data_IF_730012942607
#
_entry.id   IF_730012942607
#
_cell.length_a   1.000
_cell.length_b   1.000
_cell.length_c   1.000
_cell.angle_alpha   90.00
_cell.angle_beta   90.00
_cell.angle_gamma   90.00
#
_symmetry.space_group_name_H-M   'P 1'
#
loop_
_entity.id
_entity.type
_entity.pdbx_description
1 polymer ?
#
# COMPACT_ATOMS: atom_id res chain seq x y z
N UNK A 1 -18.75 7.94 63.22
CA UNK A 1 -17.79 8.64 62.40
C UNK A 1 -16.83 8.32 61.06
N UNK A 2 -17.73 8.97 60.27
CA UNK A 2 -17.65 8.88 58.92
C UNK A 2 -16.39 8.78 57.84
N UNK A 3 -16.31 7.74 57.38
CA UNK A 3 -14.70 7.71 55.90
C UNK A 3 -16.18 8.59 55.01
N UNK A 4 -15.45 9.05 54.30
CA UNK A 4 -15.78 9.84 52.87
C UNK A 4 -14.09 9.65 52.11
N UNK A 5 -14.42 8.73 51.16
CA UNK A 5 -13.57 8.44 49.92
C UNK A 5 -14.70 8.59 48.84
N UNK A 6 -13.89 9.74 48.24
CA UNK A 6 -14.59 10.32 47.00
C UNK A 6 -13.62 9.17 45.94
N UNK A 7 -14.33 8.48 45.05
CA UNK A 7 -13.61 8.17 44.41
C UNK A 7 -13.73 9.19 42.78
N UNK A 8 -12.40 8.78 42.40
CA UNK A 8 -12.11 9.34 41.25
C UNK A 8 -12.43 8.62 39.59
N UNK A 9 -13.62 8.93 39.09
CA UNK A 9 -14.01 8.28 37.97
C UNK A 9 -12.81 8.59 36.90
N UNK A 10 -11.81 7.57 36.97
CA UNK A 10 -11.14 7.50 35.47
C UNK A 10 -11.98 6.92 34.40
N UNK A 11 -12.74 7.69 33.74
CA UNK A 11 -12.81 7.32 32.29
C UNK A 11 -11.79 6.65 31.29
N UNK A 12 -12.02 5.25 31.70
CA UNK A 12 -11.26 4.47 30.52
C UNK A 12 -11.51 4.76 29.70
N UNK A 13 -11.17 5.36 28.14
CA UNK A 13 -11.02 5.58 27.56
C UNK A 13 -11.17 4.25 26.98
N UNK A 14 -12.47 3.26 26.59
CA UNK A 14 -11.89 2.00 25.72
C UNK A 14 -11.33 2.30 24.61
N UNK A 15 -10.41 2.57 24.29
CA UNK A 15 -10.25 2.17 22.77
C UNK A 15 -10.75 0.79 22.60
N UNK A 16 -11.48 0.96 21.55
CA UNK A 16 -12.01 0.41 20.64
C UNK A 16 -10.76 -0.48 19.76
N UNK A 17 -11.07 -1.97 19.96
CA UNK A 17 -10.07 -2.30 19.29
C UNK A 17 -10.26 -1.91 17.48
N UNK A 18 -8.86 -2.29 17.23
CA UNK A 18 -8.09 -1.98 16.05
C UNK A 18 -9.26 -3.00 14.74
N UNK A 19 -9.72 -3.98 15.34
CA UNK A 19 -10.36 -5.37 14.60
C UNK A 19 -11.68 -4.62 13.77
N UNK A 20 -12.35 -3.83 14.04
CA UNK A 20 -13.55 -2.85 13.74
C UNK A 20 -13.05 -2.26 12.59
N UNK A 21 -12.15 -1.82 11.90
CA UNK A 21 -12.38 -1.27 10.93
C UNK A 21 -12.12 -2.09 9.52
N UNK A 22 -13.62 -2.05 8.82
CA UNK A 22 -13.64 -2.75 7.93
C UNK A 22 -12.39 -2.47 6.50
N UNK A 23 -12.29 -3.56 5.48
CA UNK A 23 -11.20 -2.61 4.60
C UNK A 23 -11.85 -1.52 3.56
N UNK A 24 -11.56 -0.26 3.04
CA UNK A 24 -11.88 0.20 2.00
C UNK A 24 -10.59 0.34 1.50
N UNK A 25 -11.38 0.73 0.06
CA UNK A 25 -10.96 0.90 -1.23
C UNK A 25 -10.88 2.37 -1.66
N UNK A 26 -9.43 2.31 -2.11
CA UNK A 26 -9.02 3.81 -2.46
C UNK A 26 -8.77 3.94 -3.45
N UNK A 27 -10.06 4.89 -4.50
CA UNK A 27 -9.26 5.53 -5.94
C UNK A 27 -9.55 6.92 -5.67
N UNK A 28 -8.52 7.79 -6.84
CA UNK A 28 -8.42 8.45 -7.11
C UNK A 28 -8.70 8.81 -8.83
N UNK A 29 -9.64 9.35 -8.87
CA UNK A 29 -10.12 9.87 -10.39
C UNK A 29 -9.18 10.83 -10.42
N UNK A 30 -8.57 11.08 -12.11
CA UNK A 30 -7.41 11.58 -12.65
C UNK A 30 -7.75 12.35 -14.01
N UNK A 31 -7.50 13.36 -14.72
CA UNK A 31 -7.21 13.11 -16.36
C UNK A 31 -6.04 14.26 -16.62
N UNK A 32 -5.20 13.56 -17.19
CA UNK A 32 -3.90 13.65 -17.80
C UNK A 32 -2.79 13.83 -16.62
N UNK A 33 -3.17 12.91 -15.66
CA UNK A 33 -2.13 12.80 -14.66
C UNK A 33 -2.42 14.02 -13.50
N UNK A 34 -3.34 14.65 -13.33
CA UNK A 34 -4.21 16.21 -12.60
C UNK A 34 -4.84 15.11 -11.96
N UNK A 35 -5.04 15.21 -10.07
CA UNK A 35 -5.86 14.33 -9.49
C UNK A 35 -7.42 15.20 -9.47
N UNK A 36 -8.27 14.57 -9.32
CA UNK A 36 -9.39 15.52 -9.57
C UNK A 36 -10.91 15.18 -8.50
N UNK A 37 -10.60 13.88 -7.89
CA UNK A 37 -11.23 13.28 -6.78
C UNK A 37 -11.08 12.11 -6.50
N UNK A 38 -11.02 12.17 -4.26
CA UNK A 38 -11.01 10.75 -4.19
C UNK A 38 -12.31 9.92 -4.05
N UNK A 39 -12.25 8.71 -4.31
CA UNK A 39 -13.19 7.95 -3.61
C UNK A 39 -12.69 6.98 -2.98
N UNK A 40 -13.46 6.47 -1.76
CA UNK A 40 -13.24 5.77 -0.40
C UNK A 40 -14.66 4.61 -0.58
N UNK A 41 -14.45 3.50 -0.74
CA UNK A 41 -15.17 2.71 -0.51
C UNK A 41 -15.35 1.48 -0.12
N UNK A 42 -16.30 0.63 0.61
CA UNK A 42 -16.62 -0.39 0.63
C UNK A 42 -17.35 -1.26 0.22
N UNK A 43 -17.75 -2.69 0.83
CA UNK A 43 -19.19 -3.41 -0.20
C UNK A 43 -20.84 -2.70 0.45
N UNK A 44 -20.86 -1.89 1.14
CA UNK A 44 -21.97 -1.22 1.64
C UNK A 44 -22.09 0.27 1.39
N UNK A 45 -21.26 1.08 0.98
CA UNK A 45 -21.07 2.68 0.73
C UNK A 45 -20.22 3.07 0.29
N UNK A 46 -19.75 3.96 -0.38
CA UNK A 46 -18.91 5.06 -1.24
C UNK A 46 -18.67 6.72 -0.42
N UNK A 47 -17.97 7.15 -0.27
CA UNK A 47 -17.74 8.50 -0.34
C UNK A 47 -16.30 8.96 -1.14
N UNK A 48 -17.25 10.61 -1.29
CA UNK A 48 -16.30 11.87 -2.51
C UNK A 48 -15.75 12.61 -1.44
N UNK A 49 -14.66 13.12 -2.18
CA UNK A 49 -13.54 13.62 -1.48
C UNK A 49 -13.56 14.78 -2.61
N UNK A 50 -13.62 16.23 -2.48
CA UNK A 50 -12.99 17.12 -3.14
C UNK A 50 -11.56 17.39 -3.28
N UNK A 51 -10.56 18.09 -4.37
CA UNK A 51 -9.40 18.65 -4.18
C UNK A 51 -9.50 20.08 -3.74
N UNK A 52 -8.57 20.84 -3.48
CA UNK A 52 -8.53 22.45 -3.67
C UNK A 52 -9.23 22.53 -5.12
N UNK A 53 -9.88 24.29 -4.76
CA UNK A 53 -10.16 25.01 -6.39
C UNK A 53 -8.62 25.24 -7.59
N UNK A 54 -7.43 25.08 -6.47
CA UNK A 54 -6.18 24.83 -7.70
C UNK A 54 -5.96 24.23 -8.29
N UNK A 55 -6.73 22.72 -8.15
CA UNK A 55 -6.50 21.41 -9.18
C UNK A 55 -8.06 21.57 -10.29
N UNK A 56 -8.88 22.59 -9.96
CA UNK A 56 -10.62 22.64 -10.51
C UNK A 56 -9.41 23.59 -11.80
N UNK A 57 -9.06 25.00 -11.33
CA UNK A 57 -8.27 25.26 -12.21
C UNK A 57 -7.07 24.81 -13.37
N UNK A 58 -6.25 24.10 -12.85
CA UNK A 58 -5.11 22.91 -13.36
C UNK A 58 -6.19 22.47 -14.34
N UNK A 59 -7.31 21.54 -14.10
CA UNK A 59 -8.34 20.38 -15.29
C UNK A 59 -8.12 21.47 -16.30
N UNK A 60 -8.74 22.97 -15.37
CA UNK A 60 -9.82 23.72 -16.74
C UNK A 60 -8.56 24.37 -17.90
N UNK A 61 -7.54 24.40 -17.63
CA UNK A 61 -6.55 24.84 -18.19
C UNK A 61 -5.97 23.37 -18.76
N UNK A 62 -6.26 22.23 -18.46
CA UNK A 62 -5.62 21.16 -19.06
C UNK A 62 -6.61 20.64 -19.78
N UNK A 63 -7.84 20.69 -20.02
CA UNK A 63 -8.80 20.72 -21.18
C UNK A 63 -9.32 21.63 -22.06
N UNK A 64 -8.59 22.41 -22.00
CA UNK A 64 -8.28 23.68 -22.78
C UNK A 64 -7.71 23.14 -24.27
N UNK A 65 -9.27 22.65 -25.49
CA UNK A 65 -9.37 22.13 -26.55
C UNK A 65 -9.07 20.77 -26.39
N UNK A 66 -9.81 19.98 -25.40
CA UNK A 66 -9.89 18.58 -25.23
C UNK A 66 -11.48 18.37 -24.69
N UNK A 67 -12.15 19.10 -24.22
CA UNK A 67 -13.49 19.13 -23.93
C UNK A 67 -14.71 18.09 -24.16
N UNK A 68 -13.88 17.49 -25.26
CA UNK A 68 -15.40 16.68 -25.95
C UNK A 68 -14.83 14.91 -25.40
N UNK A 69 -13.29 15.01 -25.40
CA UNK A 69 -12.85 13.72 -24.81
C UNK A 69 -12.61 13.75 -23.26
N UNK A 70 -12.93 14.67 -22.48
CA UNK A 70 -12.44 14.27 -21.22
C UNK A 70 -13.31 13.53 -20.53
N UNK A 71 -14.32 13.09 -20.86
CA UNK A 71 -15.01 12.35 -20.05
C UNK A 71 -14.69 10.60 -20.55
N UNK A 72 -13.80 10.74 -21.15
CA UNK A 72 -13.21 8.86 -22.13
C UNK A 72 -11.83 9.60 -21.49
N UNK A 73 -10.66 10.19 -21.22
CA UNK A 73 -9.62 10.30 -20.78
C UNK A 73 -9.48 10.51 -19.29
N UNK A 74 -10.32 10.64 -18.78
CA UNK A 74 -10.71 10.23 -17.34
C UNK A 74 -10.80 8.94 -16.88
N UNK A 75 -9.34 9.04 -15.80
CA UNK A 75 -9.19 7.02 -15.07
C UNK A 75 -9.69 7.71 -13.55
N UNK A 76 -9.64 6.54 -13.05
CA UNK A 76 -9.87 6.10 -11.62
C UNK A 76 -8.63 5.32 -11.66
N UNK A 77 -7.82 5.90 -10.63
CA UNK A 77 -6.61 4.15 -10.08
C UNK A 77 -6.46 4.37 -9.46
N UNK A 78 -6.18 3.26 -8.97
CA UNK A 78 -6.26 2.80 -7.69
C UNK A 78 -4.98 3.07 -7.24
N UNK A 79 -5.64 3.12 -5.41
CA UNK A 79 -4.23 3.78 -4.75
C UNK A 79 -4.30 2.51 -3.29
N UNK A 80 -5.19 1.69 -3.53
CA UNK A 80 -4.97 0.56 -2.82
C UNK A 80 -6.20 0.53 -1.95
N UNK A 81 -5.84 -0.42 -0.91
CA UNK A 81 -6.57 -0.85 0.35
C UNK A 81 -6.05 -0.36 1.81
N UNK A 82 -7.09 0.80 2.16
CA UNK A 82 -6.65 1.07 3.48
C UNK A 82 -7.69 0.53 4.88
N UNK A 83 -7.27 0.66 5.76
CA UNK A 83 -8.34 0.13 7.18
C UNK A 83 -8.63 1.16 8.35
N UNK A 84 -9.74 1.33 8.28
CA UNK A 84 -10.36 2.71 8.95
C UNK A 84 -11.44 3.36 8.86
N UNK A 85 -12.05 4.21 9.03
CA UNK A 85 -13.00 4.97 9.00
C UNK A 85 -13.19 5.87 7.30
N UNK A 86 -14.49 5.63 6.85
CA UNK A 86 -13.51 5.98 4.77
C UNK A 86 -13.62 7.59 4.89
N UNK A 87 -14.38 8.93 5.56
CA UNK A 87 -14.37 9.50 5.87
C UNK A 87 -12.76 10.60 6.60
N UNK A 88 -12.66 9.97 7.29
CA UNK A 88 -10.74 9.84 7.99
C UNK A 88 -9.60 9.65 6.79
N UNK A 89 -9.80 8.73 6.19
CA UNK A 89 -8.94 7.56 5.12
C UNK A 89 -9.17 9.20 4.09
N UNK A 90 -10.17 9.44 3.66
CA UNK A 90 -10.58 10.56 2.35
C UNK A 90 -9.68 11.99 2.53
N UNK A 91 -10.18 12.38 3.77
CA UNK A 91 -9.74 13.63 4.32
C UNK A 91 -8.21 13.83 4.73
N UNK A 92 -7.56 12.67 4.76
CA UNK A 92 -6.23 12.01 4.98
C UNK A 92 -5.45 12.08 3.47
N UNK A 93 -6.26 11.66 2.69
CA UNK A 93 -5.45 11.38 1.17
C UNK A 93 -5.69 12.37 0.24
N UNK A 94 -6.63 13.33 0.79
CA UNK A 94 -7.24 15.06 -0.24
C UNK A 94 -5.73 15.56 0.44
N UNK A 95 -5.19 15.28 1.83
CA UNK A 95 -3.88 16.52 2.01
C UNK A 95 -2.83 15.86 1.72
N UNK A 96 -3.03 14.50 1.72
CA UNK A 96 -1.82 13.87 0.72
C UNK A 96 -1.95 14.09 -0.46
N UNK A 97 -2.36 13.90 -1.24
CA UNK A 97 -2.21 14.93 -2.70
C UNK A 97 -2.56 16.12 -2.52
N UNK A 98 -3.15 16.61 -1.71
CA UNK A 98 -2.66 18.51 -1.84
C UNK A 98 -1.15 18.80 -1.88
N UNK A 99 -0.07 18.20 -0.83
CA UNK A 99 0.95 17.81 -0.42
C UNK A 99 2.14 17.71 -1.46
N UNK A 100 1.53 16.79 -2.50
CA UNK A 100 1.80 15.58 -3.55
C UNK A 100 2.24 16.75 -4.75
N UNK A 101 1.28 17.67 -4.26
CA UNK A 101 1.08 18.48 -6.38
C UNK A 101 0.95 19.90 -6.00
N UNK A 102 2.29 20.32 -5.88
CA UNK A 102 2.90 22.09 -5.37
C UNK A 102 2.35 22.29 -6.88
N UNK A 103 2.04 23.56 -6.39
CA UNK A 103 1.58 24.55 -7.97
C UNK A 103 2.53 24.12 -9.16
N UNK A 104 4.00 24.17 -8.98
CA UNK A 104 4.46 23.95 -9.73
C UNK A 104 4.61 22.35 -10.51
N UNK A 105 3.94 22.04 -10.10
CA UNK A 105 3.84 20.50 -10.42
C UNK A 105 2.41 20.50 -11.64
N UNK A 106 1.45 21.18 -10.86
CA UNK A 106 0.48 21.36 -11.98
C UNK A 106 0.91 21.76 -12.63
N UNK A 107 1.43 23.00 -13.16
CA UNK A 107 1.89 23.81 -14.13
C UNK A 107 2.68 22.56 -15.08
N UNK A 108 3.43 22.12 -14.72
CA UNK A 108 4.05 21.25 -15.42
C UNK A 108 3.50 20.10 -16.31
N UNK A 109 2.38 19.44 -15.34
CA UNK A 109 1.57 18.64 -15.91
C UNK A 109 0.26 19.28 -17.22
N UNK A 110 0.22 20.80 -17.04
CA UNK A 110 -0.57 21.84 -18.04
C UNK A 110 0.23 21.45 -18.78
N UNK A 111 1.56 21.61 -19.12
CA UNK A 111 2.42 21.82 -20.10
C UNK A 111 2.59 21.00 -20.79
N UNK A 112 2.30 19.93 -20.26
CA UNK A 112 2.96 18.27 -20.99
C UNK A 112 1.57 17.76 -21.02
N UNK A 113 0.46 18.69 -21.10
CA UNK A 113 -1.06 17.74 -21.46
C UNK A 113 -1.02 17.19 -22.80
N UNK A 114 -0.44 17.35 -23.79
CA UNK A 114 -0.30 16.75 -24.88
C UNK A 114 0.53 15.71 -25.11
N UNK A 115 1.53 15.23 -24.44
CA UNK A 115 2.73 14.30 -24.61
C UNK A 115 1.79 13.04 -23.71
N UNK A 116 2.48 11.97 -24.53
CA UNK A 116 1.85 10.58 -23.66
C UNK A 116 2.02 10.59 -22.58
N UNK A 117 1.09 9.61 -21.86
CA UNK A 117 1.83 9.68 -20.17
C UNK A 117 3.10 9.27 -20.45
N UNK A 118 3.31 8.02 -21.01
CA UNK A 118 5.13 7.23 -21.19
C UNK A 118 6.22 8.38 -21.68
N UNK A 119 6.01 9.33 -22.27
CA UNK A 119 7.04 10.04 -23.15
C UNK A 119 6.82 11.34 -22.01
N UNK A 120 6.27 11.19 -20.53
CA UNK A 120 6.88 12.40 -19.23
C UNK A 120 7.64 11.21 -18.90
N UNK A 121 8.94 12.27 -18.51
CA UNK A 121 9.93 11.94 -17.92
C UNK A 121 10.06 12.45 -16.93
N UNK A 122 9.90 11.26 -15.37
CA UNK A 122 9.54 11.54 -14.18
C UNK A 122 11.15 12.22 -13.49
N UNK A 123 10.15 13.66 -12.73
CA UNK A 123 10.99 14.38 -12.39
C UNK A 123 11.54 13.65 -11.03
N UNK A 124 12.80 13.33 -10.57
CA UNK A 124 13.50 12.87 -9.02
C UNK A 124 13.96 14.25 -8.89
N UNK A 125 13.27 14.73 -7.77
CA UNK A 125 13.64 16.03 -7.07
C UNK A 125 14.40 15.30 -5.83
N UNK A 126 15.33 15.53 -5.83
CA UNK A 126 16.74 14.86 -4.63
C UNK A 126 16.66 16.16 -3.58
N UNK A 127 16.41 14.99 -2.58
CA UNK A 127 16.30 15.21 -1.27
C UNK A 127 17.05 14.59 -0.32
N UNK A 128 17.68 15.00 0.78
CA UNK A 128 17.96 15.16 2.31
C UNK A 128 17.74 14.38 2.93
N UNK A 129 18.33 12.85 3.99
CA UNK A 129 17.81 12.69 5.19
C UNK A 129 17.60 13.54 6.23
N UNK A 130 18.39 14.66 5.92
CA UNK A 130 18.50 15.65 6.97
C UNK A 130 17.07 16.60 7.26
N UNK A 131 16.64 16.97 5.67
CA UNK A 131 15.33 17.83 5.25
C UNK A 131 14.23 16.68 5.47
N UNK A 132 14.42 15.50 5.22
CA UNK A 132 13.28 14.38 5.91
C UNK A 132 13.09 14.59 7.13
N UNK A 133 13.81 13.98 8.29
CA UNK A 133 13.74 14.47 9.71
C UNK A 133 13.03 15.62 10.25
N UNK A 134 13.65 16.88 9.42
CA UNK A 134 13.13 18.27 9.73
C UNK A 134 11.82 18.40 9.70
N UNK A 135 11.06 18.38 8.52
CA UNK A 135 10.06 18.26 8.11
C UNK A 135 8.79 18.22 8.44
N UNK A 136 7.80 18.68 8.29
CA UNK A 136 6.14 18.05 8.93
C UNK A 136 5.65 17.36 8.22
N UNK A 137 4.62 16.23 8.16
CA UNK A 137 4.49 14.99 7.48
C UNK A 137 3.81 15.31 6.22
N UNK A 138 3.38 16.37 6.19
CA UNK A 138 2.55 16.53 4.88
C UNK A 138 4.16 16.69 3.48
N UNK A 139 5.27 17.93 4.20
CA UNK A 139 6.24 18.09 3.32
C UNK A 139 7.27 16.48 3.06
N UNK A 140 7.09 15.74 4.55
CA UNK A 140 7.93 14.38 4.12
C UNK A 140 7.05 13.51 3.25
N UNK A 141 5.76 13.08 3.33
CA UNK A 141 5.05 12.62 2.13
C UNK A 141 5.30 13.62 0.98
N UNK A 142 5.23 14.45 0.53
CA UNK A 142 5.90 15.15 -0.84
C UNK A 142 7.06 14.84 -1.34
N UNK A 143 7.95 14.70 -0.50
CA UNK A 143 9.41 14.64 -0.58
C UNK A 143 9.35 12.89 -1.26
N UNK A 144 8.75 11.80 -0.17
CA UNK A 144 8.93 10.55 -0.45
C UNK A 144 8.34 10.34 -2.17
N UNK A 145 6.80 11.14 -2.02
CA UNK A 145 6.41 10.78 -3.76
C UNK A 145 6.79 11.38 -4.65
N UNK A 146 7.72 11.89 -4.61
CA UNK A 146 8.67 12.77 -5.73
C UNK A 146 10.21 12.00 -5.81
N UNK A 147 9.90 10.82 -4.91
CA UNK A 147 11.24 10.07 -5.02
C UNK A 147 11.06 8.97 -6.32
N UNK A 148 11.93 9.28 -7.19
CA UNK A 148 10.98 8.29 -8.72
C UNK A 148 12.27 7.73 -8.99
N UNK A 149 12.13 6.07 -9.30
CA UNK A 149 13.11 5.16 -9.15
C UNK A 149 14.11 5.27 -8.10
N UNK A 150 13.62 4.75 -6.68
CA UNK A 150 14.36 4.31 -5.47
C UNK A 150 15.74 3.78 -6.13
N UNK A 151 17.04 4.36 -5.68
CA UNK A 151 17.86 3.86 -5.72
C UNK A 151 18.67 2.71 -4.36
N UNK A 152 19.63 2.12 -4.21
CA UNK A 152 20.06 2.04 -2.93
C UNK A 152 20.68 3.04 -1.95
N UNK A 153 20.86 3.68 -3.16
CA UNK A 153 21.33 5.52 -1.76
C UNK A 153 20.22 5.88 -1.22
N UNK A 154 19.36 5.26 -1.83
CA UNK A 154 17.96 6.38 -0.35
C UNK A 154 17.36 5.59 0.28
N UNK A 155 17.92 4.20 0.87
CA UNK A 155 18.30 3.28 1.46
C UNK A 155 17.94 3.70 3.07
N UNK A 156 18.72 4.82 3.18
CA UNK A 156 18.53 5.09 4.53
C UNK A 156 17.57 6.55 5.11
N UNK A 157 16.84 7.36 4.05
CA UNK A 157 15.86 7.71 4.05
C UNK A 157 14.55 7.13 4.26
N UNK A 158 14.71 5.81 3.53
CA UNK A 158 13.35 4.84 3.62
C UNK A 158 13.53 4.27 4.77
N UNK A 159 14.18 3.69 5.26
CA UNK A 159 14.75 2.92 6.74
C UNK A 159 14.33 4.34 8.17
N UNK A 160 14.42 5.11 7.47
CA UNK A 160 13.66 6.45 8.38
C UNK A 160 12.18 6.28 8.17
N UNK A 161 11.89 6.62 7.01
CA UNK A 161 9.78 6.88 6.64
C UNK A 161 9.87 5.55 6.86
N UNK A 162 9.83 3.89 6.95
CA UNK A 162 8.83 2.87 7.41
C UNK A 162 8.79 2.70 9.04
N UNK A 163 9.71 3.72 9.85
CA UNK A 163 8.66 4.38 11.26
C UNK A 163 8.20 5.50 11.29
N UNK A 164 7.76 6.08 10.41
CA UNK A 164 7.08 7.41 10.40
C UNK A 164 6.10 7.21 11.55
N UNK A 165 5.79 8.01 11.88
CA UNK A 165 3.78 8.25 12.61
C UNK A 165 2.76 7.86 11.74
N UNK A 166 3.16 8.52 10.57
CA UNK A 166 2.27 8.47 9.41
C UNK A 166 1.72 7.09 8.73
N UNK A 167 0.84 6.73 9.01
CA UNK A 167 0.89 4.96 8.20
C UNK A 167 1.04 4.97 6.63
N UNK A 168 0.67 6.37 6.09
CA UNK A 168 1.01 6.48 4.48
C UNK A 168 2.17 6.72 4.17
N UNK A 169 3.13 7.40 5.10
CA UNK A 169 4.84 7.83 5.10
C UNK A 169 5.32 6.34 4.87
N UNK A 170 4.98 5.38 5.86
CA UNK A 170 5.25 3.87 6.08
C UNK A 170 4.95 3.41 4.97
N UNK A 171 4.01 2.85 4.88
CA UNK A 171 3.43 2.51 3.53
C UNK A 171 4.67 3.27 2.19
N UNK A 172 4.12 3.77 1.75
CA UNK A 172 5.01 4.57 0.77
C UNK A 172 6.43 4.08 0.42
N UNK A 173 6.96 4.29 1.79
CA UNK A 173 8.67 3.99 2.11
C UNK A 173 8.59 2.32 1.39
N UNK A 174 7.68 1.45 2.44
CA UNK A 174 7.99 0.10 1.73
C UNK A 174 7.61 -0.04 0.44
N UNK A 175 6.52 0.61 -0.26
CA UNK A 175 6.50 0.13 -1.47
C UNK A 175 7.96 0.48 -2.09
N UNK A 176 8.79 1.99 -1.91
CA UNK A 176 9.95 1.61 -2.45
C UNK A 176 11.11 1.26 -2.01
N UNK A 177 11.15 0.38 -1.40
CA UNK A 177 11.93 -0.47 -0.55
C UNK A 177 12.11 -1.67 -1.57
N UNK A 178 10.73 -1.83 -1.68
CA UNK A 178 10.37 -3.21 -2.64
C UNK A 178 10.96 -3.33 -4.05
N UNK A 179 10.87 -1.85 -4.76
CA UNK A 179 11.17 -1.71 -5.98
C UNK A 179 12.82 -1.75 -6.20
N UNK A 180 13.98 -1.44 -5.03
CA UNK A 180 15.00 -1.89 -4.93
C UNK A 180 15.65 -3.22 -4.93
N UNK A 181 16.11 -3.48 -5.71
CA UNK A 181 16.64 -4.94 -6.09
C UNK A 181 17.72 -5.01 -5.65
N UNK A 182 18.02 -5.29 -4.08
CA UNK A 182 19.30 -5.20 -3.11
C UNK A 182 18.98 -5.67 -1.79
N UNK A 183 19.86 -6.69 -1.68
CA UNK A 183 19.59 -7.57 -0.02
C UNK A 183 19.76 -6.12 1.30
N UNK A 184 20.12 -5.21 0.77
CA UNK A 184 20.13 -4.02 1.62
C UNK A 184 18.34 -3.54 2.00
N UNK A 185 17.54 -4.16 1.55
CA UNK A 185 16.32 -3.79 1.84
C UNK A 185 15.86 -4.95 2.74
N UNK A 186 16.30 -6.21 3.01
CA UNK A 186 15.53 -7.14 3.60
C UNK A 186 15.24 -6.36 5.04
N UNK A 187 16.17 -6.26 5.95
CA UNK A 187 15.96 -5.68 6.98
C UNK A 187 14.95 -5.19 7.71
N UNK A 188 14.80 -4.01 6.78
CA UNK A 188 13.41 -2.76 6.59
C UNK A 188 12.40 -3.40 5.99
N UNK A 189 12.51 -4.50 5.02
CA UNK A 189 10.92 -4.95 4.96
C UNK A 189 10.38 -5.95 5.63
N UNK A 190 11.22 -6.59 6.14
CA UNK A 190 10.86 -8.01 7.88
C UNK A 190 10.50 -6.53 9.14
N UNK A 191 11.07 -5.75 8.98
CA UNK A 191 10.64 -4.29 10.36
C UNK A 191 8.74 -4.24 9.72
N UNK A 192 8.56 -3.55 8.46
CA UNK A 192 7.89 -3.38 7.63
C UNK A 192 6.30 -4.56 7.85
N UNK A 193 7.04 -5.38 7.47
CA UNK A 193 6.05 -7.00 7.63
C UNK A 193 5.58 -7.65 8.82
N UNK A 194 6.36 -6.71 10.41
CA UNK A 194 5.58 -6.75 11.54
C UNK A 194 4.95 -5.07 12.09
N UNK A 195 4.80 -4.28 11.41
CA UNK A 195 3.96 -2.90 11.66
C UNK A 195 2.70 -3.43 12.30
N UNK A 196 2.16 -2.22 12.87
CA UNK A 196 1.17 -1.93 13.71
C UNK A 196 -0.48 -2.30 12.40
N UNK A 197 0.15 -1.67 11.14
CA UNK A 197 -0.76 -1.53 10.51
C UNK A 197 -0.68 -2.68 9.27
N UNK A 198 -2.14 -3.32 9.49
CA UNK A 198 -2.05 -4.13 8.32
C UNK A 198 -1.55 -3.96 6.58
N UNK A 199 -2.41 -2.90 6.36
CA UNK A 199 -2.03 -2.29 4.96
C UNK A 199 -0.39 -1.90 4.88
N UNK A 200 0.70 -2.14 5.47
CA UNK A 200 1.69 -1.66 5.64
C UNK A 200 2.55 -3.03 5.52
N UNK A 201 1.90 -4.18 6.41
CA UNK A 201 2.40 -5.51 6.58
C UNK A 201 2.38 -6.43 4.99
N UNK A 202 0.93 -5.89 4.74
CA UNK A 202 0.41 -6.17 3.41
C UNK A 202 1.19 -5.74 2.38
N UNK A 203 1.82 -4.69 1.86
CA UNK A 203 2.68 -3.89 1.00
C UNK A 203 4.20 -5.05 1.26
N UNK A 204 4.39 -4.84 2.51
CA UNK A 204 5.83 -5.64 2.98
C UNK A 204 5.54 -7.19 1.95
N UNK A 205 4.71 -7.83 2.44
CA UNK A 205 4.22 -8.93 1.54
C UNK A 205 4.34 -8.98 0.22
N UNK A 206 4.16 -8.04 -0.72
CA UNK A 206 3.67 -7.70 -1.69
C UNK A 206 5.09 -7.83 -2.21
N UNK A 207 6.15 -6.59 -1.56
CA UNK A 207 7.47 -6.07 -1.86
C UNK A 207 8.23 -7.18 -1.60
N UNK A 208 8.04 -8.20 -0.63
CA UNK A 208 9.01 -9.42 -0.30
C UNK A 208 8.94 -10.44 -1.54
N UNK A 209 7.39 -10.74 -1.99
CA UNK A 209 7.21 -11.89 -3.17
C UNK A 209 7.68 -11.06 -4.35
N UNK A 210 7.40 -10.26 -4.51
CA UNK A 210 8.16 -9.57 -6.12
C UNK A 210 9.79 -9.33 -6.18
N UNK A 211 10.46 -9.48 -5.25
CA UNK A 211 11.92 -9.38 -4.51
C UNK A 211 12.23 -10.56 -4.71
N UNK A 212 11.76 -12.02 -4.27
CA UNK A 212 11.63 -13.27 -4.29
C UNK A 212 13.13 -13.91 -3.74
N UNK A 213 13.62 -12.81 -2.61
CA UNK A 213 14.56 -13.48 -1.95
C UNK A 213 14.50 -14.35 -0.83
N UNK A 214 14.94 -15.60 -0.84
CA UNK A 214 14.91 -16.67 -0.08
C UNK A 214 15.49 -16.32 1.49
N UNK A 215 16.11 -15.27 1.46
CA UNK A 215 16.61 -14.78 3.03
C UNK A 215 14.92 -14.48 3.99
N UNK A 216 14.05 -14.29 3.18
CA UNK A 216 12.37 -14.15 3.28
C UNK A 216 11.96 -14.80 3.85
N UNK A 217 12.40 -16.22 4.02
CA UNK A 217 11.46 -17.40 4.61
C UNK A 217 10.77 -17.58 5.21
N UNK A 218 12.08 -17.02 6.09
CA UNK A 218 11.72 -17.12 7.94
C UNK A 218 10.37 -15.98 8.42
N UNK A 219 10.46 -15.23 7.90
CA UNK A 219 9.57 -13.72 7.97
C UNK A 219 8.21 -13.91 7.50
N UNK A 220 8.53 -14.76 6.37
CA UNK A 220 7.57 -14.97 5.75
C UNK A 220 6.34 -16.47 6.46
N UNK A 221 7.46 -17.33 6.59
CA UNK A 221 6.49 -18.18 7.74
C UNK A 221 5.85 -17.68 9.35
N UNK A 222 6.45 -16.60 9.60
CA UNK A 222 5.57 -16.14 10.52
C UNK A 222 4.53 -15.66 10.44
N UNK A 223 4.49 -14.45 9.02
CA UNK A 223 3.42 -14.27 8.34
C UNK A 223 2.32 -14.91 7.75
N UNK A 224 2.04 -16.22 7.58
CA UNK A 224 1.40 -17.38 7.29
C UNK A 224 0.75 -17.77 8.45
N UNK A 225 0.81 -17.07 9.61
CA UNK A 225 -0.13 -16.79 10.66
C UNK A 225 -0.45 -15.74 10.76
N UNK A 226 -0.60 -14.32 10.39
CA UNK A 226 -0.97 -13.29 10.52
C UNK A 226 -2.47 -12.90 11.25
N UNK A 227 -3.04 -11.88 11.46
CA UNK A 227 -4.13 -11.68 12.27
C UNK A 227 -5.25 -11.48 10.70
N UNK A 228 -4.52 -10.55 9.79
CA UNK A 228 -5.26 -10.23 8.48
C UNK A 228 -4.52 -11.44 7.67
N UNK A 229 -6.06 -11.52 6.66
CA UNK A 229 -6.21 -12.59 5.55
C UNK A 229 -4.94 -12.38 4.23
N UNK A 230 -5.06 -10.99 4.15
CA UNK A 230 -4.35 -10.81 2.70
C UNK A 230 -2.91 -10.73 3.50
N UNK A 231 -2.44 -10.55 4.78
CA UNK A 231 -0.70 -10.86 4.70
C UNK A 231 -0.39 -12.20 5.13
N UNK A 232 -1.49 -13.37 5.33
CA UNK A 232 -1.31 -14.22 5.30
C UNK A 232 -1.21 -15.23 3.56
N UNK A 233 -2.36 -14.70 3.02
CA UNK A 233 -2.26 -15.09 1.32
C UNK A 233 -1.14 -14.56 0.86
N UNK A 234 -0.35 -13.47 1.01
CA UNK A 234 0.39 -12.95 0.45
C UNK A 234 2.18 -13.76 0.92
N UNK A 235 1.79 -14.05 2.18
CA UNK A 235 2.92 -15.20 2.57
C UNK A 235 2.75 -16.62 2.00
N UNK A 236 1.31 -16.75 1.89
CA UNK A 236 1.86 -18.32 1.01
C UNK A 236 1.77 -18.23 -0.45
N UNK A 237 1.58 -17.05 -1.29
CA UNK A 237 1.90 -16.62 -2.63
C UNK A 237 3.65 -16.96 -2.54
N UNK A 238 4.65 -16.10 -1.70
CA UNK A 238 5.58 -16.07 -1.42
C UNK A 238 6.07 -17.45 -1.77
N UNK A 239 5.59 -18.68 -0.88
CA UNK A 239 6.15 -19.85 -1.04
C UNK A 239 5.56 -20.85 -1.89
N UNK A 240 4.63 -20.45 -2.68
CA UNK A 240 4.56 -20.27 -4.10
C UNK A 240 5.48 -20.26 -5.08
N UNK A 241 5.69 -19.19 -5.17
CA UNK A 241 6.76 -18.83 -6.15
C UNK A 241 8.31 -18.92 -5.62
N UNK A 242 8.89 -18.70 -4.18
CA UNK A 242 10.12 -19.46 -4.05
C UNK A 242 10.48 -20.00 -3.13
N UNK A 243 9.14 -20.64 -2.80
CA UNK A 243 9.37 -21.78 -1.71
C UNK A 243 10.10 -22.83 -1.78
N UNK A 244 10.51 -24.34 -0.86
CA UNK A 244 11.37 -24.82 -1.02
C UNK A 244 10.98 -25.89 0.30
N UNK A 245 11.53 -27.40 0.20
CA UNK A 245 11.33 -28.15 1.26
C UNK A 245 11.27 -28.15 2.77
N UNK A 246 12.11 -26.95 2.73
CA UNK A 246 12.07 -26.60 4.09
C UNK A 246 10.99 -25.74 4.81
N UNK A 247 10.18 -25.36 3.94
CA UNK A 247 8.93 -24.41 4.22
C UNK A 247 8.02 -25.21 4.48
N UNK A 248 7.95 -26.44 3.97
CA UNK A 248 6.74 -27.62 3.91
C UNK A 248 6.28 -27.30 5.28
N UNK A 249 6.83 -27.78 6.51
CA UNK A 249 6.36 -27.81 7.73
C UNK A 249 5.78 -26.47 8.47
N UNK A 250 6.01 -25.16 7.76
CA UNK A 250 4.83 -24.06 8.02
C UNK A 250 3.85 -24.36 7.41
N UNK A 251 3.99 -24.72 5.74
CA UNK A 251 3.02 -24.73 5.06
C UNK A 251 1.56 -25.47 5.68
N UNK A 252 2.59 -26.56 6.05
CA UNK A 252 1.43 -27.71 6.38
C UNK A 252 0.54 -26.95 7.46
N UNK A 253 1.33 -26.46 8.97
CA UNK A 253 0.54 -25.93 9.72
C UNK A 253 -0.23 -25.21 9.62
N UNK A 254 -0.26 -24.07 8.69
CA UNK A 254 -1.33 -23.50 8.28
C UNK A 254 -2.21 -23.87 6.98
N UNK A 255 -2.08 -24.89 6.59
CA UNK A 255 -3.15 -25.62 5.44
C UNK A 255 -5.08 -25.53 6.22
N UNK A 256 -4.92 -25.20 7.31
CA UNK A 256 -6.17 -25.34 7.59
C UNK A 256 -6.77 -24.22 7.91
N UNK A 257 -5.92 -22.88 7.22
CA UNK A 257 -7.03 -20.82 7.26
C UNK A 257 -8.43 -21.45 7.15
N UNK A 258 -8.69 -20.59 8.15
CA UNK A 258 -10.16 -20.27 8.00
C UNK A 258 -10.75 -19.34 6.81
N UNK A 259 -9.75 -19.10 6.07
CA UNK A 259 -9.86 -18.05 5.03
C UNK A 259 -10.17 -19.42 3.87
N UNK A 260 -10.87 -19.63 2.73
CA UNK A 260 -10.90 -20.70 1.70
C UNK A 260 -9.79 -20.18 1.08
N UNK A 261 -9.80 -18.81 0.54
CA UNK A 261 -8.69 -17.82 -0.91
C UNK A 261 -7.20 -18.46 -0.02
N UNK A 262 -7.04 -18.07 1.16
CA UNK A 262 -5.44 -18.70 2.03
C UNK A 262 -5.25 -20.03 1.79
N UNK A 263 -6.36 -20.74 2.78
CA UNK A 263 -6.15 -22.09 2.51
C UNK A 263 -5.70 -22.75 0.88
N UNK A 264 -6.79 -22.28 -0.03
CA UNK A 264 -6.24 -22.81 -1.57
C UNK A 264 -4.69 -22.35 -1.95
N UNK A 265 -4.51 -20.80 -1.82
CA UNK A 265 -2.83 -20.71 -1.84
C UNK A 265 -1.60 -21.32 -0.95
N UNK A 266 -2.05 -21.46 0.10
CA UNK A 266 -1.42 -22.95 0.97
C UNK A 266 -1.00 -24.06 0.35
N UNK A 267 -2.03 -24.86 -0.01
CA UNK A 267 -2.24 -25.83 -0.52
C UNK A 267 -1.46 -26.00 -2.17
N UNK A 268 -1.76 -24.96 -3.35
CA UNK A 268 -0.82 -24.84 -4.35
C UNK A 268 0.60 -24.59 -3.76
N UNK A 269 0.77 -23.77 -3.04
CA UNK A 269 2.49 -23.39 -2.34
C UNK A 269 3.24 -25.49 -2.50
N UNK A 270 1.81 -25.93 -1.00
CA UNK A 270 2.72 -27.32 -1.12
C UNK A 270 2.92 -28.08 -2.45
N UNK A 271 1.69 -28.18 -2.92
CA UNK A 271 1.33 -28.54 -4.34
C UNK A 271 3.27 -28.51 -4.93
N UNK A 272 3.17 -27.23 -5.25
CA UNK A 272 3.76 -26.84 -6.52
C UNK A 272 5.95 -27.37 -5.65
N UNK A 273 5.84 -27.01 -4.56
CA UNK A 273 6.85 -27.83 -3.75
C UNK A 273 7.14 -29.00 -3.68
N UNK A 274 6.32 -29.73 -3.49
CA UNK A 274 6.24 -31.22 -3.64
C UNK A 274 6.08 -31.86 -4.92
N UNK A 275 5.52 -31.78 -5.77
CA UNK A 275 5.32 -32.14 -7.14
C UNK A 275 6.35 -31.38 -8.47
N UNK A 276 6.63 -30.16 -7.86
CA UNK A 276 7.57 -29.32 -9.02
C UNK A 276 6.98 -28.26 -10.17
N UNK A 277 7.71 -28.46 -10.94
CA UNK A 277 6.96 -27.05 -11.90
C UNK A 277 5.87 -27.38 -12.91
N UNK A 278 5.81 -29.46 -13.03
CA UNK A 278 4.63 -29.92 -13.24
C UNK A 278 3.06 -29.14 -12.81
N UNK A 279 3.15 -28.82 -11.36
CA UNK A 279 2.05 -28.22 -10.86
C UNK A 279 1.63 -26.82 -11.00
N UNK A 280 2.34 -25.80 -11.41
CA UNK A 280 2.60 -24.27 -11.94
C UNK A 280 1.02 -24.44 -13.03
N UNK A 281 0.81 -25.41 -13.96
CA UNK A 281 -0.20 -25.06 -14.72
C UNK A 281 -1.65 -25.69 -14.00
N UNK A 282 -1.91 -25.64 -13.26
CA UNK A 282 -2.86 -26.49 -12.75
C UNK A 282 -3.89 -25.43 -11.95
N UNK A 283 -3.16 -24.26 -11.49
CA UNK A 283 -4.14 -23.57 -10.79
C UNK A 283 -4.90 -22.50 -11.55
N UNK A 284 -4.73 -22.46 -12.74
CA UNK A 284 -5.54 -21.22 -13.16
C UNK A 284 -6.62 -22.09 -13.92
N UNK A 285 -6.01 -23.48 -13.94
CA UNK A 285 -7.53 -24.19 -14.14
C UNK A 285 -8.17 -25.09 -13.06
N UNK A 286 -8.07 -25.09 -11.82
CA UNK A 286 -8.84 -25.01 -10.76
C UNK A 286 -9.55 -24.00 -10.10
N UNK A 287 -8.89 -22.81 -10.46
CA UNK A 287 -9.57 -21.49 -10.57
C UNK A 287 -10.64 -21.38 -10.82
N UNK A 288 -10.75 -21.92 -12.41
CA UNK A 288 -11.38 -21.44 -13.45
C UNK A 288 -12.82 -22.70 -13.16
N UNK A 289 -12.63 -24.08 -12.61
CA UNK A 289 -13.15 -24.87 -12.63
C UNK A 289 -14.65 -24.51 -10.94
N UNK A 290 -13.80 -24.14 -10.25
CA UNK A 290 -14.38 -23.40 -9.13
C UNK A 290 -15.42 -22.72 -9.21
N UNK A 291 -15.29 -21.98 -10.26
CA UNK A 291 -16.09 -20.80 -11.04
C UNK A 291 -17.37 -21.39 -11.48
N UNK A 292 -17.62 -22.84 -11.79
CA UNK A 292 -18.76 -23.21 -12.93
C UNK A 292 -19.56 -23.98 -11.19
#
# INVERSE_FOLDING_TARGET
IENVFGGENEAETEEKPLDHYGEVYVHVQSFKGIPLQVKVFDSESESRFGLSARFTKALDEAMEGDKENYIMLRKWVDYGVRYGDQKEIGEQLVKELEASFPQSKLEQLIADKDKAEDDRKPIRVPFTLEEFEISEWEKRFQLLDNLINPQVEDIPVLAKAIQDEQVSIRRLATVYLGLIEDEKVIPYLEMALKDKSASVRRTAGDAMSDLGFVQFSKAMEEALFDKNKLVRWRAAMYFYEVGDMDALPALKKAMDDKEYEVKLQIRMAIARIAEGEEAKGSVWKQMSEARK
#
